data_IF_723537872305
#
_entry.id   IF_723537872305
#
_cell.length_a   1.000
_cell.length_b   1.000
_cell.length_c   1.000
_cell.angle_alpha   90.00
_cell.angle_beta   90.00
_cell.angle_gamma   90.00
#
_symmetry.space_group_name_H-M   'P 1'
#
loop_
_entity.id
_entity.type
_entity.pdbx_description
1 polymer ?
#
# COMPACT_ATOMS: atom_id res chain seq x y z
N UNK A 1 2.36 23.20 11.14
CA UNK A 1 1.94 22.20 9.78
C UNK A 1 2.77 21.06 10.18
N UNK A 2 3.60 20.79 11.42
CA UNK A 2 4.04 19.26 11.67
C UNK A 2 2.67 18.71 12.36
N UNK A 3 1.80 19.34 13.16
CA UNK A 3 0.76 18.68 13.78
C UNK A 3 -0.16 17.65 12.82
N UNK A 4 0.04 18.53 11.49
CA UNK A 4 -1.59 18.14 10.21
C UNK A 4 -0.30 16.85 9.70
N UNK A 5 0.80 16.89 9.67
CA UNK A 5 1.64 15.51 9.20
C UNK A 5 1.49 14.65 9.94
N UNK A 6 1.50 14.75 11.68
CA UNK A 6 1.53 13.57 12.43
C UNK A 6 -0.01 13.00 12.84
N UNK A 7 -0.77 13.82 12.48
CA UNK A 7 -2.31 13.38 12.52
C UNK A 7 -2.12 13.11 11.05
N UNK A 8 -2.08 13.01 9.79
CA UNK A 8 -2.20 11.89 8.61
C UNK A 8 -1.31 11.23 8.69
N UNK A 9 -0.23 10.97 9.34
CA UNK A 9 0.57 9.67 9.74
C UNK A 9 -0.61 8.82 10.94
N UNK A 10 -0.79 8.93 11.94
CA UNK A 10 -1.63 8.51 12.73
C UNK A 10 -2.74 7.48 12.16
N UNK A 11 -3.55 8.85 11.72
CA UNK A 11 -4.99 8.17 10.90
C UNK A 11 -4.11 6.94 9.81
N UNK A 12 -3.18 6.78 9.47
CA UNK A 12 -2.67 6.02 8.74
C UNK A 12 -1.92 4.58 9.20
N UNK A 13 -1.48 5.28 10.00
CA UNK A 13 -1.27 3.75 10.82
C UNK A 13 -2.60 2.83 11.48
N UNK A 14 -3.38 3.64 11.78
CA UNK A 14 -4.79 3.38 12.13
C UNK A 14 -5.51 2.68 10.91
N UNK A 15 -5.42 2.89 9.20
CA UNK A 15 -6.25 2.43 8.62
C UNK A 15 -5.08 1.13 8.27
N UNK A 16 -3.94 1.18 8.22
CA UNK A 16 -3.07 -0.04 8.32
C UNK A 16 -3.29 -1.02 8.90
N UNK A 17 -3.96 -1.10 10.17
CA UNK A 17 -4.47 -1.88 11.05
C UNK A 17 -5.89 -2.60 10.20
N UNK A 18 -6.53 -1.54 9.84
CA UNK A 18 -8.09 -2.36 9.38
C UNK A 18 -7.93 -2.76 7.87
N UNK A 19 -6.61 -2.69 7.30
CA UNK A 19 -6.15 -3.47 5.72
C UNK A 19 -5.91 -4.80 6.08
N UNK A 20 -5.51 -5.11 7.50
CA UNK A 20 -5.94 -6.74 7.85
C UNK A 20 -6.42 -7.37 7.54
N UNK A 21 -7.83 -6.69 7.54
CA UNK A 21 -8.91 -7.42 7.74
C UNK A 21 -10.12 -7.26 6.36
N UNK A 22 -9.99 -5.93 5.76
CA UNK A 22 -11.15 -5.26 4.60
C UNK A 22 -10.15 -5.89 3.60
N UNK A 23 -11.39 -5.86 2.20
CA UNK A 23 -11.08 -6.13 0.61
C UNK A 23 -10.34 -4.49 0.45
N UNK A 24 -9.62 -5.09 -1.11
CA UNK A 24 -8.69 -4.13 -1.66
C UNK A 24 -9.46 -2.89 -1.72
N UNK A 25 -10.17 -3.16 -2.56
CA UNK A 25 -11.49 -1.78 -3.31
C UNK A 25 -12.19 -1.16 -1.89
N UNK A 26 -12.63 -1.85 -1.12
CA UNK A 26 -12.94 -1.33 0.24
C UNK A 26 -12.14 -0.34 1.22
N UNK A 27 -10.64 -1.15 1.59
CA UNK A 27 -9.36 -0.65 1.87
C UNK A 27 -8.80 0.93 1.35
N UNK A 28 -8.78 0.63 -0.49
CA UNK A 28 -8.61 1.77 -0.31
C UNK A 28 -9.84 3.07 -0.68
N UNK A 29 -10.97 2.38 -0.73
CA UNK A 29 -12.14 3.52 -0.57
C UNK A 29 -12.15 4.28 0.53
N UNK A 30 -12.15 3.60 1.38
CA UNK A 30 -11.98 4.23 2.94
C UNK A 30 -10.50 5.00 2.95
N UNK A 31 -9.72 4.55 2.80
CA UNK A 31 -8.47 5.47 3.30
C UNK A 31 -8.33 6.59 1.90
N UNK A 32 -9.24 6.67 1.07
CA UNK A 32 -9.24 7.76 0.10
C UNK A 32 -10.07 8.81 0.27
N UNK A 33 -11.11 8.69 0.95
CA UNK A 33 -11.99 8.99 1.84
C UNK A 33 -11.63 9.93 3.51
N UNK A 34 -11.15 8.72 4.08
CA UNK A 34 -10.60 9.80 5.23
C UNK A 34 -8.98 10.97 4.97
N UNK A 35 -8.51 10.41 3.82
CA UNK A 35 -7.34 11.40 3.54
C UNK A 35 -7.80 12.85 2.74
N UNK A 36 -9.01 12.56 1.94
CA UNK A 36 -9.46 13.26 0.80
C UNK A 36 -10.28 14.47 2.48
N UNK A 37 -10.29 13.61 3.84
CA UNK A 37 -11.20 14.69 4.92
C UNK A 37 -10.44 15.58 5.73
N UNK A 38 -9.03 15.03 5.97
CA UNK A 38 -7.72 15.52 6.67
C UNK A 38 -7.23 16.92 6.09
N UNK A 39 -8.12 18.01 5.94
CA UNK A 39 -8.22 19.47 5.09
C UNK A 39 -7.70 19.23 3.81
N UNK A 40 -8.68 20.36 3.04
CA UNK A 40 -9.49 19.96 1.86
C UNK A 40 -8.91 19.79 0.24
N UNK A 41 -7.57 19.32 0.33
CA UNK A 41 -6.85 19.33 -1.17
C UNK A 41 -5.87 18.74 -0.86
N UNK A 42 -5.72 17.18 -0.75
CA UNK A 42 -4.68 16.48 -1.02
C UNK A 42 -4.79 16.13 -2.44
N UNK A 43 -3.19 16.22 -2.95
CA UNK A 43 -2.99 16.40 -4.12
C UNK A 43 -3.54 14.89 -4.76
N UNK A 44 -3.56 14.75 -6.01
CA UNK A 44 -4.00 13.60 -6.63
C UNK A 44 -2.81 12.56 -6.89
N UNK A 45 -1.61 12.99 -6.58
CA UNK A 45 -0.32 12.31 -6.72
C UNK A 45 -0.05 11.43 -5.31
N UNK A 46 -0.84 12.03 -4.09
CA UNK A 46 -0.62 11.42 -2.81
C UNK A 46 -1.55 10.40 -2.86
N UNK A 47 -2.76 10.24 -3.18
CA UNK A 47 -3.62 9.09 -3.03
C UNK A 47 -3.06 8.09 -4.47
N UNK A 48 -2.55 8.73 -5.18
CA UNK A 48 -2.35 7.21 -5.85
C UNK A 48 -0.54 6.92 -5.22
N UNK A 49 0.03 7.37 -4.30
CA UNK A 49 0.76 6.51 -3.54
C UNK A 49 0.34 5.35 -2.54
N UNK A 50 -1.06 6.33 -1.61
CA UNK A 50 -1.27 5.35 -0.82
C UNK A 50 -2.48 4.11 -1.78
N UNK A 51 -2.69 4.25 -2.53
CA UNK A 51 -3.32 2.96 -3.81
C UNK A 51 -2.23 1.64 -3.76
N UNK A 52 -0.92 2.59 -3.96
CA UNK A 52 0.08 1.83 -4.23
C UNK A 52 0.88 0.71 -3.15
N UNK A 53 0.72 1.84 -1.87
CA UNK A 53 1.38 1.31 -0.73
C UNK A 53 0.38 0.38 -0.28
N UNK A 54 -1.03 0.54 -0.16
CA UNK A 54 -2.19 -0.51 -0.21
C UNK A 54 -1.93 -1.68 -0.24
N UNK A 55 -1.89 -1.55 -2.02
CA UNK A 55 -1.54 -2.96 -2.92
C UNK A 55 -0.25 -3.72 -2.78
N UNK A 56 0.55 -3.19 -2.18
CA UNK A 56 2.13 -3.59 -1.92
C UNK A 56 1.45 -4.47 -0.67
N UNK A 57 1.24 -3.86 0.72
CA UNK A 57 0.49 -4.41 1.86
C UNK A 57 -0.19 -6.06 1.46
N UNK A 58 -1.03 -6.06 0.31
CA UNK A 58 -1.96 -7.17 0.10
C UNK A 58 -1.43 -8.00 -0.53
N UNK A 59 -0.22 -8.00 -1.51
CA UNK A 59 1.01 -8.76 -2.02
C UNK A 59 1.43 -9.83 -0.78
N UNK A 60 1.94 -8.40 -0.18
CA UNK A 60 2.77 -9.36 1.04
C UNK A 60 1.85 -10.22 1.81
N UNK A 61 0.90 -9.68 2.21
CA UNK A 61 -0.34 -10.30 3.34
C UNK A 61 -0.66 -11.48 2.59
N UNK A 62 -0.82 -11.58 0.99
CA UNK A 62 -1.85 -13.24 0.45
C UNK A 62 -0.51 -14.08 0.10
N UNK A 63 0.59 -13.39 0.02
CA UNK A 63 2.20 -14.64 0.30
C UNK A 63 2.03 -14.75 1.36
N UNK A 64 1.89 -14.32 2.20
CA UNK A 64 2.39 -14.86 3.61
C UNK A 64 1.41 -15.90 4.16
N UNK A 65 0.21 -15.73 4.19
CA UNK A 65 -1.11 -16.19 4.54
C UNK A 65 -1.18 -17.78 3.40
N UNK A 66 0.00 -18.10 1.84
CA UNK A 66 -0.45 -18.46 1.55
C UNK A 66 -1.75 -18.35 0.22
N UNK A 67 -2.06 -17.50 0.56
CA UNK A 67 -3.29 -17.37 -0.49
C UNK A 67 -2.58 -17.02 -2.12
N UNK A 68 -1.63 -16.38 -1.81
CA UNK A 68 -1.22 -16.45 -3.53
C UNK A 68 0.12 -16.49 -3.41
N UNK A 69 0.60 -17.86 -3.82
CA UNK A 69 2.24 -18.09 -4.09
C UNK A 69 3.13 -17.86 -5.30
N UNK A 70 1.89 -17.76 -6.66
CA UNK A 70 2.53 -17.65 -7.94
C UNK A 70 3.14 -16.41 -7.85
N UNK A 71 3.02 -15.37 -7.38
CA UNK A 71 4.40 -13.92 -7.29
C UNK A 71 5.96 -14.79 -7.05
N UNK A 72 6.61 -14.35 -7.79
CA UNK A 72 7.92 -14.43 -7.75
C UNK A 72 8.59 -13.47 -6.21
N UNK A 73 8.90 -14.38 -5.36
CA UNK A 73 10.18 -13.72 -4.27
C UNK A 73 10.30 -13.04 -4.60
N UNK A 74 11.11 -12.69 -5.47
CA UNK A 74 11.67 -11.05 -5.74
C UNK A 74 10.93 -9.88 -5.58
N UNK A 75 9.54 -10.28 -5.75
CA UNK A 75 8.79 -9.03 -5.92
C UNK A 75 8.37 -9.05 -4.66
N UNK A 76 7.97 -9.93 -3.85
CA UNK A 76 7.26 -9.98 -2.12
C UNK A 76 8.44 -9.24 -1.68
N UNK A 77 9.72 -9.38 -2.10
CA UNK A 77 11.08 -8.78 -1.13
C UNK A 77 11.05 -7.09 -1.28
N UNK A 78 11.08 -6.94 -2.68
CA UNK A 78 11.02 -5.69 -3.44
C UNK A 78 9.43 -4.90 -2.68
N UNK A 79 8.19 -5.42 -2.57
CA UNK A 79 7.17 -5.16 -1.79
C UNK A 79 7.24 -4.71 -0.68
N UNK A 80 8.13 -5.85 -0.24
CA UNK A 80 8.44 -6.00 1.55
C UNK A 80 9.16 -4.61 1.87
N UNK A 81 9.75 -4.07 1.38
CA UNK A 81 11.33 -3.07 1.14
C UNK A 81 10.54 -2.10 1.35
N UNK A 82 9.70 -1.49 0.24
CA UNK A 82 9.15 -0.29 -0.21
C UNK A 82 8.23 0.04 1.05
N UNK A 83 7.32 -1.35 1.22
CA UNK A 83 6.67 -1.12 2.65
C UNK A 83 7.25 -0.64 4.14
N UNK A 84 8.66 -1.39 4.49
CA UNK A 84 9.37 -1.56 5.36
C UNK A 84 10.19 0.53 5.32
N UNK A 85 10.36 0.73 4.54
CA UNK A 85 10.78 1.42 4.25
C UNK A 85 9.86 3.02 4.34
N UNK A 86 8.46 2.78 4.00
CA UNK A 86 7.49 3.55 4.02
C UNK A 86 6.99 3.59 5.81
N UNK A 87 7.15 2.71 6.15
CA UNK A 87 6.81 2.78 7.80
C UNK A 87 7.87 3.25 8.80
N UNK A 88 8.94 3.08 8.51
CA UNK A 88 10.00 3.92 9.12
C UNK A 88 10.54 4.94 8.45
N UNK A 89 10.39 6.26 8.37
CA UNK A 89 11.00 6.85 7.44
C UNK A 89 12.73 7.76 8.28
N UNK A 90 12.83 6.91 9.51
CA UNK A 90 14.31 6.77 10.25
C UNK A 90 15.31 6.02 10.17
N UNK A 91 15.01 4.30 9.81
CA UNK A 91 15.60 3.28 10.39
C UNK A 91 16.93 2.80 8.76
N UNK A 92 17.12 3.20 7.95
CA UNK A 92 18.08 3.67 7.05
C UNK A 92 19.44 4.55 6.78
N UNK A 93 18.73 5.49 7.22
CA UNK A 93 19.80 6.72 6.93
C UNK A 93 20.26 7.11 8.02
N UNK A 94 21.74 6.88 8.35
CA UNK A 94 22.84 7.11 9.14
C UNK A 94 22.69 8.90 9.00
N UNK A 95 21.91 9.52 10.53
CA UNK A 95 22.09 11.10 10.11
C UNK A 95 22.90 11.73 9.54
N UNK A 96 22.50 12.50 8.43
CA UNK A 96 23.75 13.67 7.78
C UNK A 96 22.89 14.63 7.20
N UNK A 97 21.94 14.32 6.52
CA UNK A 97 21.18 15.68 5.51
C UNK A 97 19.95 16.27 5.88
N UNK A 98 20.08 17.83 6.34
CA UNK A 98 18.93 18.50 6.39
C UNK A 98 18.10 18.93 5.01
N UNK A 99 16.91 18.81 5.34
CA UNK A 99 16.15 19.22 4.12
C UNK A 99 15.82 18.16 2.61
N UNK A 100 16.37 16.49 2.91
CA UNK A 100 16.13 16.06 1.62
C UNK A 100 15.17 14.70 1.95
N UNK A 101 14.64 14.61 3.20
CA UNK A 101 13.69 13.34 3.42
C UNK A 101 12.24 12.80 2.69
N UNK A 102 11.80 13.70 2.01
CA UNK A 102 10.69 13.43 1.55
C UNK A 102 10.48 12.76 -0.12
N UNK A 103 11.54 13.42 -0.77
CA UNK A 103 11.54 12.83 -2.20
C UNK A 103 12.11 11.54 -2.64
N UNK A 104 13.22 11.12 -1.60
CA UNK A 104 13.43 9.85 -1.16
C UNK A 104 12.75 8.64 -1.32
N UNK A 105 11.68 9.03 -0.70
CA UNK A 105 10.31 8.17 -0.06
C UNK A 105 9.50 7.61 -1.18
N UNK A 106 9.14 8.35 -1.73
CA UNK A 106 8.02 8.27 -3.41
C UNK A 106 9.47 7.72 -4.35
N UNK A 107 10.44 8.03 -4.71
CA UNK A 107 11.24 7.09 -5.47
C UNK A 107 11.40 5.88 -5.15
N UNK A 108 11.51 5.39 -3.96
CA UNK A 108 11.87 4.08 -3.54
C UNK A 108 10.89 3.14 -4.16
N UNK A 109 9.32 4.05 -3.41
CA UNK A 109 8.02 2.98 -3.73
C UNK A 109 7.77 2.85 -5.35
N UNK A 110 8.06 3.73 -6.09
CA UNK A 110 7.74 4.19 -7.39
C UNK A 110 8.83 3.24 -7.90
N UNK A 111 10.19 3.57 -7.36
CA UNK A 111 11.05 2.16 -8.39
C UNK A 111 10.95 0.90 -8.07
N UNK A 112 10.31 0.25 -6.87
CA UNK A 112 9.91 -0.82 -6.41
C UNK A 112 8.42 -1.20 -7.81
N UNK A 113 7.31 -0.60 -7.82
CA UNK A 113 6.63 -0.72 -8.32
C UNK A 113 7.10 -0.85 -9.93
N UNK A 114 7.67 0.02 -10.24
CA UNK A 114 8.43 -0.15 -11.82
C UNK A 114 9.18 -1.71 -12.31
N UNK A 115 9.99 -1.90 -11.07
CA UNK A 115 10.32 -3.20 -11.26
C UNK A 115 9.50 -4.25 -11.17
N UNK A 116 8.27 -4.38 -10.36
CA UNK A 116 6.85 -5.64 -10.15
C UNK A 116 6.16 -5.49 -10.71
N UNK A 117 5.90 -4.65 -12.00
CA UNK A 117 5.10 -4.08 -12.54
C UNK A 117 4.09 -5.08 -13.31
N UNK A 118 4.90 -6.26 -13.61
CA UNK A 118 3.63 -7.62 -14.72
C UNK A 118 3.29 -8.25 -13.27
N UNK A 119 4.16 -8.24 -12.27
CA UNK A 119 3.62 -9.61 -10.91
C UNK A 119 2.39 -8.74 -10.40
N UNK A 120 2.28 -7.22 -10.26
CA UNK A 120 1.59 -6.82 -9.65
C UNK A 120 -0.27 -6.71 -10.72
N UNK A 121 0.21 -6.48 -11.85
CA UNK A 121 -1.24 -6.84 -12.90
C UNK A 121 -1.57 -8.11 -12.93
N UNK A 122 -0.65 -8.99 -12.41
CA UNK A 122 -0.80 -10.65 -12.84
C UNK A 122 -1.64 -10.84 -11.38
N UNK A 123 -0.92 -10.43 -9.85
CA UNK A 123 -1.78 -10.31 -8.90
C UNK A 123 -3.11 -9.72 -8.69
N UNK A 124 -3.29 -8.56 -9.18
CA UNK A 124 -4.37 -7.69 -9.62
C UNK A 124 -5.87 -8.64 -10.15
N UNK A 125 -5.25 -9.09 -11.30
CA UNK A 125 -6.29 -9.68 -12.16
C UNK A 125 -6.95 -11.48 -11.09
N UNK A 126 -5.96 -11.99 -10.63
CA UNK A 126 -5.89 -13.71 -9.39
C UNK A 126 -6.86 -12.72 -8.60
N UNK A 127 -6.78 -11.48 -7.68
CA UNK A 127 -7.55 -10.99 -7.05
C UNK A 127 -9.21 -10.75 -7.02
N UNK A 128 -8.70 -10.21 -8.66
CA UNK A 128 -10.56 -10.07 -9.10
C UNK A 128 -10.93 -11.45 -9.23
N UNK A 129 -10.60 -11.91 -9.96
CA UNK A 129 -11.03 -13.64 -10.23
C UNK A 129 -11.70 -14.52 -9.11
N UNK A 130 -10.37 -14.61 -7.95
CA UNK A 130 -10.79 -14.96 -6.77
C UNK A 130 -12.19 -14.26 -5.89
N UNK A 131 -12.23 -13.00 -5.61
CA UNK A 131 -13.25 -12.27 -5.54
C UNK A 131 -14.42 -12.80 -5.80
N UNK A 132 -14.59 -12.53 -7.49
CA UNK A 132 -15.61 -12.88 -8.45
C UNK A 132 -16.35 -14.29 -8.14
N UNK A 133 -15.31 -15.37 -7.67
CA UNK A 133 -15.37 -17.05 -7.30
C UNK A 133 -16.43 -16.97 -5.74
N UNK A 134 -15.79 -16.15 -4.99
CA UNK A 134 -16.21 -15.91 -3.52
C UNK A 134 -17.86 -15.19 -3.49
N UNK A 135 -17.98 -14.38 -4.46
CA UNK A 135 -19.65 -13.92 -4.85
C UNK A 135 -20.50 -14.77 -5.08
N UNK A 136 -19.70 -15.49 -6.41
CA UNK A 136 -20.50 -16.17 -6.59
C UNK A 136 -21.00 -17.76 -5.67
N UNK A 137 -20.33 -17.98 -4.89
CA UNK A 137 -20.26 -18.98 -3.77
C UNK A 137 -21.28 -18.58 -3.22
N UNK A 138 -21.50 -17.17 -2.34
CA UNK A 138 -22.44 -16.73 -1.27
C UNK A 138 -23.21 -16.48 -1.93
N UNK A 139 -23.83 -15.60 -3.23
CA UNK A 139 -24.72 -15.08 -3.71
C UNK A 139 -25.40 -15.61 -5.02
N UNK A 140 -25.43 -17.09 -5.56
CA UNK A 140 -25.76 -18.06 -6.32
C UNK A 140 -25.64 -19.02 -6.26
N UNK A 141 -26.26 -19.94 -6.59
CA UNK A 141 -28.01 -20.03 -6.84
C UNK A 141 -28.79 -21.31 -6.27
#
# INVERSE_FOLDING_TARGET
MEDKIVKAKREYEESLKHISENDLESTISQTEYKVSKLEGSIPDTLKEVWRDIILLLFIVKDYYKGNYKAIPIGSVIAASAALLYFASPFDIIPDFIPFSGFIDDVAVVSFALKMIKSDIESYKKWRKEDRRSKDKYVYGD
#
